data_IF_550706510530
#
_entry.id   IF_550706510530
#
_cell.length_a   1.000
_cell.length_b   1.000
_cell.length_c   1.000
_cell.angle_alpha   90.00
_cell.angle_beta   90.00
_cell.angle_gamma   90.00
#
_symmetry.space_group_name_H-M   'P 1'
#
loop_
_entity.id
_entity.type
_entity.pdbx_description
1 polymer ?
#
# COMPACT_ATOMS: atom_id res chain seq x y z
N UNK A 1 5.89 -4.68 12.74
CA UNK A 1 7.02 -5.39 11.67
C UNK A 1 7.75 -4.13 11.41
N UNK A 2 9.26 -3.93 11.24
CA UNK A 2 9.86 -3.20 11.02
C UNK A 2 10.60 -2.66 9.76
N UNK A 3 10.06 -2.09 9.05
CA UNK A 3 10.67 -0.99 7.50
C UNK A 3 11.45 -0.58 7.22
N UNK A 4 12.61 -1.11 6.72
CA UNK A 4 13.87 0.37 6.40
C UNK A 4 13.83 1.02 4.74
N UNK A 5 13.47 2.64 4.94
CA UNK A 5 13.61 2.90 3.67
C UNK A 5 14.79 3.29 2.84
N UNK A 6 14.48 2.83 2.01
CA UNK A 6 16.13 2.99 0.91
C UNK A 6 15.80 3.64 -0.45
N UNK A 7 16.78 4.41 -0.78
CA UNK A 7 16.44 5.16 -2.13
C UNK A 7 17.72 6.16 -2.49
N UNK A 8 17.66 6.87 -3.55
CA UNK A 8 18.77 7.95 -3.97
C UNK A 8 19.03 9.14 -2.78
N UNK A 9 20.15 9.03 -2.03
CA UNK A 9 20.28 10.71 -1.74
C UNK A 9 22.12 11.29 -2.59
N UNK A 10 22.31 10.66 -2.84
CA UNK A 10 23.86 11.30 -3.60
C UNK A 10 23.13 11.89 -5.53
N UNK A 11 23.33 13.30 -5.33
CA UNK A 11 22.94 14.43 -5.97
C UNK A 11 21.76 14.94 -6.22
N UNK A 12 20.89 14.85 -5.19
CA UNK A 12 19.72 15.42 -4.58
C UNK A 12 19.80 16.41 -4.29
N UNK A 13 19.14 17.49 -4.23
CA UNK A 13 19.13 18.39 -3.46
C UNK A 13 18.56 18.17 -1.87
N UNK A 14 19.37 18.69 -0.67
CA UNK A 14 19.22 17.96 0.68
C UNK A 14 17.78 18.74 1.46
N UNK A 15 17.20 19.04 0.50
CA UNK A 15 15.56 19.65 1.07
C UNK A 15 14.74 18.47 0.15
N UNK A 16 14.44 17.82 -0.97
CA UNK A 16 13.99 17.10 -1.67
C UNK A 16 14.41 16.04 -1.04
N UNK A 17 15.05 15.31 -1.13
CA UNK A 17 15.75 14.31 -0.17
C UNK A 17 14.80 14.30 1.13
N UNK A 18 15.23 15.57 2.14
CA UNK A 18 14.50 14.97 3.03
C UNK A 18 13.25 14.74 3.08
N UNK A 19 12.72 15.67 2.19
CA UNK A 19 10.93 15.45 1.79
C UNK A 19 10.79 13.96 1.71
N UNK A 20 11.43 13.50 0.75
CA UNK A 20 10.84 12.22 0.25
C UNK A 20 10.96 11.43 1.55
N UNK A 21 12.20 10.75 1.89
CA UNK A 21 11.92 10.27 2.46
C UNK A 21 11.48 10.35 4.13
N UNK A 22 10.71 11.42 4.28
CA UNK A 22 9.97 11.92 5.42
C UNK A 22 8.62 11.56 4.86
N UNK A 23 8.25 11.72 3.80
CA UNK A 23 7.08 11.43 3.36
C UNK A 23 6.64 9.75 3.17
N UNK A 24 7.55 8.90 2.53
CA UNK A 24 7.40 7.61 2.94
C UNK A 24 7.51 7.33 4.33
N UNK A 25 8.23 7.53 5.12
CA UNK A 25 8.21 7.55 6.79
C UNK A 25 6.63 7.63 7.29
N UNK A 26 6.18 8.82 7.17
CA UNK A 26 4.77 9.40 7.53
C UNK A 26 3.70 8.53 7.18
N UNK A 27 4.12 8.08 5.56
CA UNK A 27 2.58 6.86 4.79
C UNK A 27 3.23 5.87 5.67
N UNK A 28 4.39 5.22 5.91
CA UNK A 28 4.09 3.73 6.27
C UNK A 28 4.22 3.74 7.75
N UNK A 29 4.09 4.67 8.64
CA UNK A 29 3.70 4.96 10.17
C UNK A 29 1.94 5.21 10.67
N UNK A 30 1.37 5.58 9.51
CA UNK A 30 0.04 5.97 9.39
C UNK A 30 -0.79 4.90 8.81
N UNK A 31 0.08 3.65 8.39
CA UNK A 31 -0.15 2.30 7.98
C UNK A 31 -0.10 1.39 8.91
N UNK A 32 0.81 2.09 10.06
CA UNK A 32 0.95 1.03 11.15
C UNK A 32 2.15 0.43 11.53
N UNK A 33 3.09 0.39 10.34
CA UNK A 33 4.27 -0.01 10.65
C UNK A 33 5.47 1.01 11.55
N UNK A 34 6.53 0.13 12.04
CA UNK A 34 7.51 0.52 12.25
C UNK A 34 9.10 1.13 11.82
N UNK A 35 9.51 2.14 11.14
CA UNK A 35 10.04 2.73 10.40
C UNK A 35 11.15 3.33 10.31
N UNK A 36 12.33 2.55 9.84
CA UNK A 36 13.96 3.28 9.75
C UNK A 36 14.20 3.93 8.82
N UNK A 37 14.30 5.32 8.87
CA UNK A 37 15.01 6.16 8.16
C UNK A 37 16.10 6.69 8.32
N UNK A 38 17.18 5.99 7.12
CA UNK A 38 18.13 6.49 7.16
C UNK A 38 18.99 7.73 7.61
N UNK A 39 17.66 8.79 7.44
CA UNK A 39 18.59 10.02 7.39
C UNK A 39 18.31 10.22 8.82
N UNK A 40 18.10 9.24 9.61
CA UNK A 40 18.10 9.70 11.38
C UNK A 40 19.11 9.09 12.02
N UNK A 41 20.47 7.85 11.14
CA UNK A 41 21.15 7.52 11.57
C UNK A 41 22.08 8.03 12.11
N UNK A 42 22.53 9.47 12.52
CA UNK A 42 23.12 10.21 13.23
C UNK A 42 24.20 10.53 12.52
N UNK A 43 24.90 10.51 11.09
CA UNK A 43 25.85 10.70 10.33
C UNK A 43 25.66 11.97 9.51
N UNK A 44 26.38 12.80 9.55
CA UNK A 44 26.20 14.01 8.57
C UNK A 44 26.04 13.56 7.39
N UNK A 45 25.62 14.39 6.12
CA UNK A 45 25.71 14.11 4.90
C UNK A 45 26.76 14.44 4.63
N UNK A 46 27.95 14.95 5.12
CA UNK A 46 28.83 14.96 4.25
C UNK A 46 30.19 14.27 4.65
N UNK A 47 29.43 13.54 5.29
CA UNK A 47 30.26 11.91 5.64
C UNK A 47 30.55 11.04 4.48
N UNK A 48 31.96 10.12 4.88
CA UNK A 48 31.85 9.64 3.72
C UNK A 48 31.32 8.18 3.03
N UNK A 49 31.35 8.29 1.67
CA UNK A 49 29.91 7.22 1.19
C UNK A 49 29.83 6.14 1.41
N UNK A 50 30.93 5.32 2.12
CA UNK A 50 31.04 3.14 2.90
C UNK A 50 30.87 4.18 3.43
N UNK A 51 31.01 4.71 4.67
CA UNK A 51 30.09 4.90 6.34
C UNK A 51 29.20 5.04 6.41
N UNK A 52 28.53 6.01 5.23
CA UNK A 52 26.61 5.49 5.36
C UNK A 52 26.23 4.41 4.76
N UNK A 53 27.02 3.57 3.68
CA UNK A 53 26.41 2.48 2.92
C UNK A 53 26.49 1.42 4.11
N UNK A 54 27.66 1.24 5.11
CA UNK A 54 27.92 0.65 6.49
C UNK A 54 26.75 0.67 7.30
N UNK A 55 26.77 1.91 7.64
CA UNK A 55 25.48 2.36 8.40
C UNK A 55 24.04 1.95 8.39
N UNK A 56 24.03 1.83 7.03
CA UNK A 56 22.40 1.84 6.08
C UNK A 56 22.15 0.34 6.21
N UNK A 57 23.72 -0.69 5.86
CA UNK A 57 23.65 -1.92 6.05
C UNK A 57 23.12 -2.50 7.43
N UNK A 58 23.80 -1.93 8.90
CA UNK A 58 23.18 -2.36 10.31
C UNK A 58 21.91 -1.97 10.64
N UNK A 59 21.48 -0.75 9.90
CA UNK A 59 20.09 -0.26 10.08
C UNK A 59 19.39 -1.69 9.12
N UNK A 60 19.19 -1.94 8.49
CA UNK A 60 18.58 -2.82 7.24
C UNK A 60 18.69 -3.89 8.00
N UNK A 61 19.41 -4.57 8.41
CA UNK A 61 19.79 -6.24 8.88
C UNK A 61 18.38 -6.40 10.20
N UNK A 62 18.40 -5.48 11.15
CA UNK A 62 16.95 -6.08 11.92
C UNK A 62 15.97 -5.95 11.23
N UNK A 63 15.67 -5.16 9.73
CA UNK A 63 14.44 -5.01 9.70
C UNK A 63 13.92 -6.31 8.83
N UNK A 64 12.27 -6.77 9.05
CA UNK A 64 11.54 -7.50 8.47
C UNK A 64 11.44 -6.88 6.59
N UNK A 65 11.58 -5.87 6.58
CA UNK A 65 10.71 -5.34 5.31
C UNK A 65 12.51 -4.09 4.80
N UNK A 66 12.67 -4.03 3.38
CA UNK A 66 12.86 -2.90 2.69
C UNK A 66 11.88 -2.33 1.92
N UNK A 67 11.56 -0.80 1.89
CA UNK A 67 10.27 0.03 0.71
C UNK A 67 11.63 0.66 0.25
N UNK A 68 11.71 0.37 -1.12
CA UNK A 68 12.23 1.11 -2.50
C UNK A 68 11.35 2.66 -2.57
N UNK A 69 12.12 3.55 -2.53
CA UNK A 69 11.60 4.82 -2.55
C UNK A 69 12.02 4.56 -4.61
N UNK A 70 10.85 5.40 -5.56
CA UNK A 70 10.49 4.87 -7.06
C UNK A 70 12.12 5.24 -7.54
N UNK A 71 12.74 6.05 -7.22
CA UNK A 71 14.14 6.62 -7.54
C UNK A 71 15.53 5.33 -7.38
N UNK A 72 15.62 4.12 -6.61
CA UNK A 72 16.53 3.53 -5.82
C UNK A 72 17.10 3.29 -6.55
N UNK A 73 16.63 2.69 -8.02
CA UNK A 73 17.50 1.87 -8.99
C UNK A 73 18.65 3.11 -9.64
N UNK A 74 18.55 4.44 -9.50
CA UNK A 74 19.61 4.99 -9.92
C UNK A 74 20.25 5.63 -8.50
N UNK A 75 20.29 4.33 -7.87
CA UNK A 75 21.25 4.47 -6.31
C UNK A 75 21.96 3.41 -6.25
N UNK A 76 23.26 3.73 -6.30
CA UNK A 76 24.12 2.16 -6.13
C UNK A 76 23.92 2.15 -4.76
N UNK A 77 23.75 2.70 -3.82
CA UNK A 77 23.53 2.39 -2.23
C UNK A 77 22.68 1.44 -2.25
N UNK A 78 21.46 1.88 -2.80
CA UNK A 78 19.62 1.68 -3.07
C UNK A 78 19.70 -0.23 -3.41
N UNK A 79 20.39 -0.13 -4.62
CA UNK A 79 20.80 -1.45 -5.23
C UNK A 79 21.68 -2.43 -4.22
N UNK A 80 22.59 -1.54 -3.66
CA UNK A 80 23.15 -2.83 -2.96
C UNK A 80 21.96 -3.40 -1.92
N UNK A 81 21.72 -2.29 -1.01
CA UNK A 81 20.26 -2.56 -0.20
C UNK A 81 19.37 -3.67 -0.33
N UNK A 82 18.89 -3.76 -2.12
CA UNK A 82 17.80 -4.32 -2.33
C UNK A 82 18.50 -5.87 -2.87
N UNK A 83 19.78 -6.23 -3.39
CA UNK A 83 20.35 -7.24 -3.29
C UNK A 83 20.91 -8.10 -1.97
N UNK A 84 21.02 -7.09 -1.06
CA UNK A 84 21.10 -7.71 -0.02
C UNK A 84 19.77 -7.99 0.98
N UNK A 85 18.80 -7.87 0.52
CA UNK A 85 17.21 -8.21 1.29
C UNK A 85 16.92 -9.33 0.65
N UNK A 86 16.90 -9.06 -1.28
CA UNK A 86 16.42 -10.18 -1.48
C UNK A 86 17.22 -11.59 -1.38
N UNK A 87 18.40 -11.38 -0.83
CA UNK A 87 19.41 -12.80 -0.76
C UNK A 87 19.15 -13.40 0.88
N UNK A 88 18.82 -12.04 1.64
CA UNK A 88 18.40 -12.14 2.92
C UNK A 88 16.58 -12.74 2.96
N UNK A 89 16.22 -12.82 1.95
CA UNK A 89 14.49 -13.78 2.09
C UNK A 89 13.67 -12.32 2.64
N UNK A 90 14.29 -11.05 2.60
CA UNK A 90 13.41 -9.71 3.37
C UNK A 90 12.23 -9.82 2.70
N UNK A 91 11.11 -8.90 3.02
CA UNK A 91 9.59 -8.51 2.16
C UNK A 91 10.35 -7.26 1.59
N UNK A 92 10.23 -6.80 -0.05
CA UNK A 92 10.43 -6.57 -0.73
C UNK A 92 8.91 -5.50 -1.15
N UNK A 93 9.44 -3.92 -0.56
CA UNK A 93 8.14 -3.02 -1.28
C UNK A 93 8.73 -2.27 -1.94
N UNK A 94 8.02 -1.43 -3.38
CA UNK A 94 8.12 -0.49 -4.01
C UNK A 94 7.19 0.69 -3.48
N UNK A 95 7.50 2.05 -3.92
CA UNK A 95 6.89 2.52 -3.49
C UNK A 95 5.85 2.72 -4.99
N UNK A 96 5.99 2.69 -6.16
CA UNK A 96 5.30 2.46 -7.16
C UNK A 96 4.18 1.76 -7.01
N UNK A 97 4.34 0.46 -6.67
CA UNK A 97 3.32 -0.63 -6.37
C UNK A 97 2.54 0.26 -5.00
N UNK A 98 3.01 0.54 -3.75
CA UNK A 98 2.21 1.37 -2.58
C UNK A 98 1.33 2.37 -3.03
N UNK A 99 1.62 3.12 -3.72
CA UNK A 99 0.89 4.26 -4.45
C UNK A 99 0.06 4.18 -5.26
N UNK A 100 0.11 2.93 -5.91
CA UNK A 100 -0.85 2.43 -7.13
C UNK A 100 -1.66 1.72 -6.11
N UNK A 101 -1.29 0.91 -5.08
CA UNK A 101 -2.39 0.34 -4.49
C UNK A 101 -3.79 1.61 -3.50
N UNK A 102 -2.96 2.36 -2.69
CA UNK A 102 -3.71 3.59 -2.57
C UNK A 102 -4.75 4.44 -3.37
N UNK A 103 -4.51 4.41 -4.69
CA UNK A 103 -4.70 5.21 -5.92
C UNK A 103 -6.06 4.20 -5.92
N UNK A 104 -6.15 3.04 -5.91
CA UNK A 104 -7.31 2.17 -5.87
C UNK A 104 -7.96 2.08 -4.65
N UNK A 105 -7.24 2.12 -3.77
CA UNK A 105 -8.39 1.88 -2.16
C UNK A 105 -9.03 2.99 -1.92
N UNK A 106 -8.13 4.33 -2.27
CA UNK A 106 -8.98 5.20 -2.49
C UNK A 106 -10.51 5.61 -3.33
N UNK A 107 -10.19 5.13 -4.77
CA UNK A 107 -11.14 5.07 -5.78
C UNK A 107 -12.30 4.09 -5.39
N UNK A 108 -12.11 2.91 -4.97
CA UNK A 108 -12.82 2.12 -4.45
C UNK A 108 -13.99 2.54 -2.88
N UNK A 109 -13.23 3.21 -1.84
CA UNK A 109 -13.44 3.83 -1.31
C UNK A 109 -14.62 4.94 -1.45
N UNK A 110 -14.47 5.93 -2.30
CA UNK A 110 -14.95 6.89 -2.57
C UNK A 110 -16.29 6.10 -3.24
N UNK A 111 -16.25 5.42 -4.26
CA UNK A 111 -17.55 4.61 -4.96
C UNK A 111 -18.44 4.27 -3.73
N UNK A 112 -17.60 3.33 -2.95
CA UNK A 112 -18.57 2.42 -1.78
C UNK A 112 -19.32 3.89 -0.99
N UNK A 113 -18.65 4.32 -0.68
CA UNK A 113 -18.95 5.83 0.03
C UNK A 113 -20.26 6.05 -0.64
N UNK A 114 -20.12 6.74 -1.99
CA UNK A 114 -21.41 7.57 -2.74
C UNK A 114 -22.91 6.60 -2.93
N UNK A 115 -22.28 5.43 -3.32
CA UNK A 115 -24.00 4.36 -2.88
C UNK A 115 -24.28 4.29 -1.49
N UNK A 116 -23.21 3.59 -0.49
CA UNK A 116 -23.73 2.65 0.41
C UNK A 116 -23.96 3.91 1.66
N UNK A 117 -23.14 5.08 1.64
CA UNK A 117 -23.37 6.16 2.70
C UNK A 117 -22.31 5.65 3.53
N UNK A 118 -21.22 4.64 3.49
CA UNK A 118 -20.21 4.16 4.01
C UNK A 118 -18.94 4.65 4.02
N UNK A 119 -18.12 4.61 5.28
CA UNK A 119 -16.78 4.96 5.15
C UNK A 119 -16.01 3.88 5.65
N UNK A 120 -14.67 3.83 5.29
CA UNK A 120 -13.86 2.59 5.55
C UNK A 120 -13.70 2.27 7.12
N UNK A 121 -13.54 2.99 7.52
CA UNK A 121 -13.31 2.67 9.23
C UNK A 121 -15.00 2.09 9.44
N UNK A 122 -15.73 2.30 9.19
CA UNK A 122 -17.29 1.79 9.68
C UNK A 122 -17.44 -0.01 9.22
N UNK A 123 -16.65 -0.33 7.53
CA UNK A 123 -16.77 -1.95 7.03
C UNK A 123 -15.78 -2.46 7.20
N UNK A 124 -14.61 -1.66 8.64
CA UNK A 124 -13.22 -2.38 8.53
C UNK A 124 -13.83 -3.07 10.11
N UNK A 125 -14.77 -2.66 10.53
CA UNK A 125 -15.41 -3.16 11.94
C UNK A 125 -15.75 -4.41 12.07
N UNK A 126 -15.91 -5.36 13.02
CA UNK A 126 -16.02 -6.86 13.12
C UNK A 126 -18.13 -7.05 13.04
N UNK A 127 -18.76 -5.70 13.03
CA UNK A 127 -20.24 -5.40 12.50
C UNK A 127 -20.25 -6.37 11.38
N UNK A 128 -21.36 -7.00 11.68
CA UNK A 128 -21.97 -7.69 11.00
C UNK A 128 -23.18 -7.59 9.72
N UNK A 129 -23.53 -6.07 10.31
CA UNK A 129 -24.64 -5.69 9.52
C UNK A 129 -24.51 -5.38 8.01
N UNK A 130 -25.49 -5.86 7.57
CA UNK A 130 -25.56 -6.05 6.39
C UNK A 130 -24.57 -5.08 5.69
N UNK A 131 -25.18 -3.99 5.94
CA UNK A 131 -24.24 -2.96 4.91
C UNK A 131 -22.52 -2.87 5.44
N UNK A 132 -22.19 -2.88 6.78
CA UNK A 132 -20.91 -3.16 6.40
C UNK A 132 -20.26 -4.21 6.22
N UNK A 133 -21.37 -5.41 5.87
CA UNK A 133 -20.70 -6.57 5.62
C UNK A 133 -20.89 -6.48 3.67
N UNK A 134 -21.80 -6.27 3.27
CA UNK A 134 -21.78 -5.49 1.70
C UNK A 134 -20.42 -4.64 1.31
N UNK A 135 -20.33 -3.84 1.51
CA UNK A 135 -19.41 -2.92 1.61
C UNK A 135 -18.03 -3.49 1.84
N UNK A 136 -17.69 -4.21 2.49
CA UNK A 136 -16.54 -5.25 3.16
C UNK A 136 -16.67 -5.74 1.51
N UNK A 137 -17.63 -6.83 1.23
CA UNK A 137 -17.06 -7.39 0.32
C UNK A 137 -16.86 -7.09 -1.33
N UNK A 138 -17.67 -5.92 -1.29
CA UNK A 138 -17.12 -5.33 -2.58
C UNK A 138 -16.04 -4.63 -2.73
N UNK A 139 -15.96 -4.14 -1.67
CA UNK A 139 -14.06 -3.50 -1.23
C UNK A 139 -12.79 -4.64 -1.37
N UNK A 140 -12.98 -5.86 -0.76
CA UNK A 140 -12.25 -6.63 -1.06
C UNK A 140 -12.41 -7.07 -2.77
N UNK A 141 -13.32 -7.45 -3.07
CA UNK A 141 -13.59 -8.05 -4.43
C UNK A 141 -12.72 -6.92 -5.72
N UNK A 142 -13.36 -5.57 -5.76
CA UNK A 142 -12.57 -4.59 -6.51
C UNK A 142 -10.87 -4.33 -6.48
N UNK A 143 -10.66 -5.00 -5.30
CA UNK A 143 -8.93 -4.67 -4.87
C UNK A 143 -8.40 -5.86 -5.55
N UNK A 144 -9.07 -7.20 -5.41
CA UNK A 144 -8.87 -8.31 -5.94
C UNK A 144 -8.41 -8.12 -7.88
N UNK A 145 -9.53 -7.52 -8.14
CA UNK A 145 -9.83 -7.29 -9.49
C UNK A 145 -8.86 -6.39 -9.69
N UNK A 146 -8.33 -5.55 -9.22
CA UNK A 146 -7.26 -4.42 -9.30
C UNK A 146 -5.63 -5.18 -9.10
N UNK A 147 -5.50 -6.26 -8.87
CA UNK A 147 -4.68 -7.01 -8.56
C UNK A 147 -3.66 -7.10 -7.80
N UNK A 148 -4.54 -6.45 -6.44
CA UNK A 148 -3.53 -6.52 -4.87
C UNK A 148 -3.61 -7.38 -3.92
N UNK A 149 -2.93 -8.10 -3.43
CA UNK A 149 -2.19 -9.11 -2.83
C UNK A 149 -2.94 -9.50 -1.85
N UNK A 150 -3.77 -10.59 -1.83
CA UNK A 150 -4.93 -10.63 -0.31
C UNK A 150 -3.87 -10.11 0.84
N UNK A 151 -3.13 -10.54 1.42
CA UNK A 151 -1.80 -9.79 2.31
C UNK A 151 -2.46 -8.50 2.46
N UNK A 152 -2.19 -7.68 1.41
CA UNK A 152 -2.25 -6.32 1.70
C UNK A 152 -4.00 -6.03 1.91
N UNK A 153 -4.69 -6.48 0.78
CA UNK A 153 -6.13 -6.39 1.25
C UNK A 153 -6.53 -6.18 2.58
N UNK A 154 -6.32 -7.30 3.16
CA UNK A 154 -6.59 -7.61 4.86
C UNK A 154 -5.87 -6.85 5.83
N UNK A 155 -4.52 -6.41 5.20
CA UNK A 155 -4.34 -4.97 6.12
C UNK A 155 -4.75 -3.79 5.88
N UNK A 156 -5.94 -3.55 4.88
CA UNK A 156 -6.59 -2.31 5.06
C UNK A 156 -7.57 -2.70 5.57
N UNK A 157 -8.30 -4.10 5.72
CA UNK A 157 -9.56 -4.05 6.86
C UNK A 157 -9.27 -4.83 8.18
N UNK A 158 -8.09 -4.24 8.12
CA UNK A 158 -7.91 -5.16 9.79
C UNK A 158 -8.19 -6.33 9.51
N UNK A 159 -8.35 -7.45 8.99
CA UNK A 159 -8.68 -8.70 9.14
C UNK A 159 -7.47 -9.70 9.11
N UNK A 160 -7.82 -10.76 9.01
CA UNK A 160 -7.29 -12.16 8.56
C UNK A 160 -7.18 -12.82 7.08
N UNK A 161 -6.29 -12.94 6.51
CA UNK A 161 -6.16 -13.75 5.32
C UNK A 161 -7.69 -14.78 4.88
N UNK A 162 -8.02 -15.89 5.68
CA UNK A 162 -8.90 -16.37 5.13
C UNK A 162 -9.85 -15.69 5.36
N UNK A 163 -10.18 -14.63 5.83
CA UNK A 163 -11.55 -13.74 5.80
C UNK A 163 -11.52 -13.59 4.11
N UNK A 164 -10.34 -13.59 3.34
CA UNK A 164 -10.10 -12.86 1.99
C UNK A 164 -11.05 -13.80 0.85
N UNK A 165 -10.91 -14.79 1.45
CA UNK A 165 -11.29 -16.10 0.06
C UNK A 165 -12.78 -16.21 0.51
N UNK A 166 -13.16 -16.03 1.99
CA UNK A 166 -14.50 -16.59 2.13
C UNK A 166 -15.79 -15.10 1.28
N UNK A 167 -15.05 -13.60 1.65
CA UNK A 167 -15.36 -12.47 0.97
C UNK A 167 -15.59 -12.76 -0.36
N UNK A 168 -14.78 -13.09 -1.20
CA UNK A 168 -14.48 -13.50 -2.61
C UNK A 168 -15.26 -14.46 -3.18
N UNK A 169 -15.60 -15.47 -2.68
CA UNK A 169 -16.49 -16.58 -2.98
C UNK A 169 -18.27 -15.97 -2.45
N UNK A 170 -18.26 -16.18 -1.52
CA UNK A 170 -19.70 -15.15 -1.17
C UNK A 170 -19.80 -13.99 -2.07
N UNK A 171 -19.38 -12.57 -2.78
CA UNK A 171 -19.42 -11.96 -3.70
C UNK A 171 -20.10 -12.44 -4.87
N UNK A 172 -19.22 -13.79 -5.27
CA UNK A 172 -20.32 -14.46 -6.37
C UNK A 172 -21.79 -14.66 -6.46
N UNK A 173 -21.56 -15.32 -5.50
CA UNK A 173 -23.44 -16.27 -4.06
C UNK A 173 -24.47 -14.85 -4.28
N UNK A 174 -23.50 -13.51 -3.69
CA UNK A 174 -24.43 -12.61 -3.32
C UNK A 174 -25.07 -12.25 -4.75
N UNK A 175 -23.95 -11.51 -5.54
CA UNK A 175 -24.38 -11.05 -7.02
C UNK A 175 -25.73 -12.01 -7.56
N UNK A 176 -25.44 -13.59 -7.65
CA UNK A 176 -26.00 -14.15 -8.17
C UNK A 176 -27.58 -14.54 -7.61
N UNK A 177 -27.41 -14.77 -6.19
CA UNK A 177 -29.21 -14.63 -5.23
C UNK A 177 -29.29 -13.47 -4.87
N UNK A 178 -28.95 -12.65 -4.52
CA UNK A 178 -29.25 -11.34 -3.78
C UNK A 178 -29.43 -10.31 -4.74
N UNK A 179 -30.94 -9.87 -5.33
CA UNK A 179 -30.78 -8.59 -6.04
C UNK A 179 -30.77 -7.36 -5.26
N UNK A 180 -30.73 -7.45 -3.72
CA UNK A 180 -30.28 -5.82 -3.51
C UNK A 180 -28.76 -5.36 -3.64
N UNK A 181 -28.38 -6.69 -3.03
CA UNK A 181 -26.73 -6.55 -3.10
C UNK A 181 -26.11 -6.26 -4.93
N UNK A 182 -26.03 -6.81 -5.53
CA UNK A 182 -26.78 -7.03 -6.94
C UNK A 182 -26.12 -5.32 -7.56
N UNK A 183 -27.69 -4.87 -7.02
CA UNK A 183 -27.88 -3.67 -7.41
C UNK A 183 -26.82 -2.65 -7.08
N UNK A 184 -26.59 -2.85 -5.90
CA UNK A 184 -25.32 -1.60 -4.56
C UNK A 184 -23.91 -2.27 -5.84
N UNK A 185 -23.43 -3.49 -5.93
CA UNK A 185 -22.39 -3.81 -6.82
C UNK A 185 -21.84 -3.51 -7.89
N UNK A 186 -23.35 -3.48 -8.90
CA UNK A 186 -23.75 -3.12 -10.45
C UNK A 186 -22.99 -1.57 -10.04
N UNK A 187 -23.74 -0.47 -9.03
CA UNK A 187 -23.72 1.09 -9.13
C UNK A 187 -21.86 1.37 -8.93
N UNK A 188 -22.11 0.43 -8.14
CA UNK A 188 -20.08 0.52 -7.29
C UNK A 188 -19.39 0.61 -9.19
N UNK A 189 -19.53 -0.32 -9.06
CA UNK A 189 -18.47 -1.00 -10.64
C UNK A 189 -18.79 -0.10 -11.95
N UNK A 190 -19.98 0.75 -11.70
CA UNK A 190 -20.30 1.61 -12.95
C UNK A 190 -19.94 3.27 -12.92
N UNK A 191 -19.82 3.20 -11.31
CA UNK A 191 -18.84 4.39 -11.09
C UNK A 191 -17.30 4.05 -11.48
N UNK A 192 -16.38 2.73 -10.60
CA UNK A 192 -15.44 2.90 -10.87
C UNK A 192 -15.28 2.62 -12.54
N UNK A 193 -15.95 2.30 -13.09
CA UNK A 193 -16.15 2.50 -14.79
C UNK A 193 -15.84 3.35 -15.67
N UNK A 194 -16.24 4.39 -15.22
CA UNK A 194 -16.52 5.68 -15.36
C UNK A 194 -15.51 6.46 -15.06
N UNK A 195 -14.91 6.31 -14.25
CA UNK A 195 -13.46 7.47 -14.10
C UNK A 195 -12.32 6.61 -14.68
N UNK A 196 -12.34 5.32 -15.30
CA UNK A 196 -11.27 4.76 -15.88
C UNK A 196 -11.57 5.81 -17.29
N UNK A 197 -12.83 6.01 -17.83
CA UNK A 197 -13.00 6.09 -19.13
C UNK A 197 -12.10 7.70 -19.14
N UNK A 198 -12.90 8.90 -18.14
CA UNK A 198 -11.90 9.81 -18.16
C UNK A 198 -10.55 10.11 -17.76
N UNK A 199 -10.21 9.16 -17.22
CA UNK A 199 -8.69 9.05 -16.99
C UNK A 199 -8.06 9.07 -18.67
N UNK A 200 -8.72 8.15 -19.52
CA UNK A 200 -7.99 7.67 -20.66
C UNK A 200 -7.91 8.83 -21.95
N UNK A 201 -9.26 9.50 -21.43
CA UNK A 201 -9.34 11.29 -22.90
C UNK A 201 -8.44 12.22 -22.03
N UNK A 202 -7.88 12.04 -21.08
CA UNK A 202 -7.18 13.19 -20.58
C UNK A 202 -5.72 12.95 -21.04
N UNK A 203 -5.22 12.27 -21.51
CA UNK A 203 -3.99 11.26 -21.94
C UNK A 203 -3.77 11.82 -23.33
#
# INVERSE_FOLDING_TARGET
>A
MQIYISGKTTGLPPKDMKEKFQSAQDLLQEIGFDVVNPLNNGLSLNDDWKKHLVRNIENLLPCDAIYLLDNWMDSVGASIQYDMALRMKKDIWFESQLVRNQNIVLKIQNAIHEVTGMTLGEYTTKSRKRDAFFSRMIFACHCRKNQMKQKDIAAYIHRDRSLMTYLLRKYEDETKYNPQFRVLAERVNDILNKTIYKNRENL
#
